data_IF_492551879588
#
_entry.id   IF_492551879588
#
_cell.length_a   1.000
_cell.length_b   1.000
_cell.length_c   1.000
_cell.angle_alpha   90.00
_cell.angle_beta   90.00
_cell.angle_gamma   90.00
#
_symmetry.space_group_name_H-M   'P 1'
#
loop_
_entity.id
_entity.type
_entity.pdbx_description
1 polymer ?
#
# COMPACT_ATOMS: atom_id res chain seq x y z
N UNK A 1 -80.24 16.40 49.73
CA UNK A 1 -79.82 14.95 49.04
C UNK A 1 -79.42 15.65 47.35
N UNK A 2 -79.28 16.70 46.48
CA UNK A 2 -78.48 16.99 45.17
C UNK A 2 -77.24 17.11 45.51
N UNK A 3 -76.22 16.94 46.64
CA UNK A 3 -74.82 16.99 46.80
C UNK A 3 -73.83 15.47 46.54
N UNK A 4 -74.82 14.37 46.69
CA UNK A 4 -74.63 12.80 46.35
C UNK A 4 -74.11 12.39 44.97
N UNK A 5 -74.97 12.83 43.94
CA UNK A 5 -74.83 12.70 42.80
C UNK A 5 -73.44 13.33 42.60
N UNK A 6 -73.27 14.77 42.29
CA UNK A 6 -72.30 15.00 41.65
C UNK A 6 -71.01 14.58 42.22
N UNK A 7 -70.78 13.74 43.35
CA UNK A 7 -69.45 12.97 43.98
C UNK A 7 -69.02 11.51 43.11
N UNK A 8 -70.30 11.03 42.82
CA UNK A 8 -70.28 10.01 41.79
C UNK A 8 -69.44 9.75 40.59
N UNK A 9 -70.13 11.46 39.60
CA UNK A 9 -69.69 11.67 38.44
C UNK A 9 -67.99 12.59 38.77
N UNK A 10 -67.21 12.41 39.67
CA UNK A 10 -66.02 12.82 39.94
C UNK A 10 -65.11 11.45 40.38
N UNK A 11 -65.61 10.49 41.22
CA UNK A 11 -65.33 9.40 41.29
C UNK A 11 -64.90 7.93 40.17
N UNK A 12 -65.90 8.56 39.06
CA UNK A 12 -65.09 8.00 37.85
C UNK A 12 -64.31 8.62 36.91
N UNK A 13 -63.30 9.42 37.28
CA UNK A 13 -62.22 9.73 36.71
C UNK A 13 -60.41 9.41 37.92
N UNK A 14 -60.04 8.90 37.36
CA UNK A 14 -58.53 8.44 37.90
C UNK A 14 -58.81 7.17 39.23
N UNK A 15 -59.30 6.03 37.83
CA UNK A 15 -58.42 4.97 38.33
C UNK A 15 -58.22 4.79 36.74
N UNK A 16 -56.44 5.14 36.87
CA UNK A 16 -55.47 4.52 36.05
C UNK A 16 -55.26 3.37 36.71
N UNK A 17 -55.65 1.72 36.02
CA UNK A 17 -55.04 1.12 36.26
C UNK A 17 -54.05 1.15 35.26
N UNK A 18 -52.48 1.32 36.18
CA UNK A 18 -51.38 0.85 35.61
C UNK A 18 -51.79 -0.29 35.03
N UNK A 19 -51.91 -1.37 34.37
CA UNK A 19 -51.99 -2.91 34.30
C UNK A 19 -49.95 -2.72 33.90
N UNK A 20 -49.39 -3.16 35.34
CA UNK A 20 -48.55 -4.06 35.44
C UNK A 20 -48.78 -5.16 35.14
N UNK A 21 -48.92 -5.62 34.28
CA UNK A 21 -48.92 -6.91 33.66
C UNK A 21 -47.38 -7.58 33.69
N UNK A 22 -47.73 -8.18 35.01
CA UNK A 22 -45.93 -9.32 35.59
C UNK A 22 -46.42 -10.39 34.83
N UNK A 23 -45.78 -10.85 34.01
CA UNK A 23 -46.28 -11.81 32.86
C UNK A 23 -45.08 -13.09 33.36
N UNK A 24 -45.60 -13.95 34.27
CA UNK A 24 -44.52 -14.56 34.54
C UNK A 24 -44.56 -16.01 33.43
N UNK A 25 -43.56 -15.80 32.98
CA UNK A 25 -43.50 -17.05 31.48
C UNK A 25 -43.14 -18.11 31.79
N UNK A 26 -44.30 -19.64 31.83
CA UNK A 26 -43.59 -20.53 32.12
C UNK A 26 -44.57 -21.22 30.95
N UNK A 27 -45.52 -20.88 30.06
CA UNK A 27 -45.85 -20.87 28.96
C UNK A 27 -45.81 -20.21 27.47
N UNK A 28 -44.69 -21.20 26.66
CA UNK A 28 -44.70 -20.74 24.83
C UNK A 28 -45.76 -20.38 24.59
N UNK A 29 -46.67 -19.74 25.27
CA UNK A 29 -48.12 -19.40 24.29
C UNK A 29 -48.13 -17.93 24.85
N UNK A 30 -47.60 -17.21 25.81
CA UNK A 30 -47.63 -16.11 26.34
C UNK A 30 -46.76 -15.39 25.94
N UNK A 31 -47.54 -14.77 24.86
CA UNK A 31 -46.61 -13.44 24.30
C UNK A 31 -47.68 -11.78 24.66
N UNK A 32 -45.97 -11.25 24.69
CA UNK A 32 -46.94 -9.91 25.23
C UNK A 32 -46.57 -9.06 23.89
N UNK A 33 -47.90 -9.04 22.90
CA UNK A 33 -48.20 -8.02 22.19
C UNK A 33 -48.00 -6.25 22.74
N UNK A 34 -47.03 -5.17 21.30
CA UNK A 34 -47.15 -3.98 22.00
C UNK A 34 -48.80 -3.43 21.02
N UNK A 35 -49.05 -2.29 21.70
CA UNK A 35 -50.58 -1.94 20.63
C UNK A 35 -50.21 -1.81 19.57
N UNK A 36 -50.54 -2.06 18.03
CA UNK A 36 -49.80 -1.75 16.92
C UNK A 36 -51.12 -0.26 16.96
N UNK A 37 -50.27 0.22 15.72
CA UNK A 37 -51.23 1.45 14.92
C UNK A 37 -49.97 1.87 13.72
N UNK A 38 -51.23 2.22 12.84
CA UNK A 38 -51.27 3.01 11.61
C UNK A 38 -49.73 4.27 11.81
N UNK A 39 -48.98 4.47 11.04
CA UNK A 39 -48.46 5.25 10.83
C UNK A 39 -49.06 7.09 11.18
N UNK A 40 -50.88 7.11 10.75
CA UNK A 40 -51.25 7.98 11.33
C UNK A 40 -51.93 8.03 12.54
N UNK A 41 -52.36 6.91 13.06
CA UNK A 41 -52.45 6.34 13.93
C UNK A 41 -51.50 7.44 15.19
N UNK A 42 -50.30 6.59 14.91
CA UNK A 42 -49.17 6.67 16.09
C UNK A 42 -48.86 8.41 15.87
N UNK A 43 -49.44 8.75 15.00
CA UNK A 43 -48.69 10.35 15.13
C UNK A 43 -49.59 11.22 15.58
N UNK A 44 -50.79 10.65 15.71
CA UNK A 44 -52.25 11.27 16.15
C UNK A 44 -52.26 11.45 17.78
N UNK A 45 -51.64 10.12 18.31
CA UNK A 45 -52.00 10.09 19.77
C UNK A 45 -50.63 10.93 20.69
N UNK A 46 -50.97 11.58 21.92
CA UNK A 46 -49.96 11.92 22.96
C UNK A 46 -49.50 11.29 23.91
N UNK A 47 -48.16 10.01 23.65
CA UNK A 47 -47.94 9.69 24.41
C UNK A 47 -46.72 10.20 25.43
N UNK A 48 -46.79 9.40 26.62
CA UNK A 48 -45.64 9.52 27.81
C UNK A 48 -44.08 9.04 27.23
N UNK A 49 -43.25 9.33 27.87
CA UNK A 49 -41.97 9.37 27.57
C UNK A 49 -41.98 7.72 27.70
N UNK A 50 -41.16 7.24 26.78
CA UNK A 50 -40.85 5.48 27.11
C UNK A 50 -41.95 4.82 26.77
N UNK A 51 -42.79 5.33 25.86
CA UNK A 51 -43.92 4.85 25.49
C UNK A 51 -43.64 3.38 24.57
N UNK A 52 -43.61 2.56 23.95
CA UNK A 52 -43.48 1.55 22.51
C UNK A 52 -44.73 1.33 22.66
N UNK A 53 -44.49 1.07 20.87
CA UNK A 53 -45.81 0.98 19.80
C UNK A 53 -44.98 0.08 18.68
N UNK A 54 -46.17 -1.08 17.95
CA UNK A 54 -45.95 -1.43 17.04
C UNK A 54 -46.58 -1.10 15.82
N UNK A 55 -45.50 -0.13 15.13
CA UNK A 55 -45.99 0.48 13.84
C UNK A 55 -46.56 -0.52 12.38
N UNK A 56 -47.84 -0.97 12.26
CA UNK A 56 -48.25 -1.42 11.06
C UNK A 56 -48.19 -1.19 9.91
N UNK A 57 -48.26 -0.10 9.38
CA UNK A 57 -47.54 0.59 8.62
C UNK A 57 -46.10 0.34 7.93
N UNK A 58 -45.12 0.47 8.65
CA UNK A 58 -43.72 0.40 8.79
C UNK A 58 -42.74 -1.09 9.47
N UNK A 59 -43.66 -1.78 9.66
CA UNK A 59 -43.64 -3.01 10.26
C UNK A 59 -42.51 -3.31 11.25
N UNK A 60 -42.64 -2.30 11.99
CA UNK A 60 -41.68 -1.64 12.94
C UNK A 60 -41.71 -1.27 14.38
N UNK A 61 -40.84 -1.44 15.48
CA UNK A 61 -41.27 -0.98 16.74
C UNK A 61 -40.63 0.54 16.49
N UNK A 62 -41.39 1.12 17.32
CA UNK A 62 -41.32 2.17 17.90
C UNK A 62 -41.27 3.14 19.47
N UNK A 63 -40.11 3.74 19.90
CA UNK A 63 -40.32 4.14 21.43
C UNK A 63 -40.52 5.67 21.03
N UNK A 64 -41.21 6.54 22.45
CA UNK A 64 -41.30 7.61 22.46
C UNK A 64 -40.37 8.00 23.43
N UNK A 65 -39.40 9.52 22.54
CA UNK A 65 -38.55 9.76 23.71
C UNK A 65 -38.70 11.60 23.76
N UNK A 66 -39.84 11.87 22.96
CA UNK A 66 -40.26 13.54 22.69
C UNK A 66 -40.80 13.55 21.50
N UNK A 67 -39.96 12.43 20.70
CA UNK A 67 -40.62 12.01 19.30
C UNK A 67 -40.84 10.60 19.06
N UNK A 68 -41.32 10.18 18.02
CA UNK A 68 -41.12 8.76 17.73
C UNK A 68 -39.91 8.14 16.58
N UNK A 69 -39.35 7.31 17.56
CA UNK A 69 -38.18 7.17 17.48
C UNK A 69 -38.24 5.87 16.82
N UNK A 70 -37.79 4.99 15.31
CA UNK A 70 -37.87 3.51 14.75
C UNK A 70 -36.81 2.86 16.03
N UNK A 71 -37.28 1.71 16.25
CA UNK A 71 -35.94 1.28 17.22
C UNK A 71 -35.35 0.04 15.86
N UNK A 72 -34.04 0.47 15.65
CA UNK A 72 -33.35 -0.29 14.18
C UNK A 72 -33.67 -1.51 14.07
N UNK A 73 -34.18 -2.24 13.83
CA UNK A 73 -34.53 -3.90 13.10
C UNK A 73 -33.67 -3.96 11.92
N UNK A 74 -32.53 -3.25 11.22
CA UNK A 74 -32.13 -3.41 10.44
C UNK A 74 -30.30 -3.58 10.85
N UNK A 75 -29.75 -4.53 10.52
CA UNK A 75 -28.29 -4.19 10.36
C UNK A 75 -27.26 -3.07 10.04
N UNK A 76 -27.78 -2.17 9.67
CA UNK A 76 -27.34 -0.99 8.79
C UNK A 76 -26.40 -0.15 9.60
N UNK A 77 -25.85 -0.91 10.34
CA UNK A 77 -24.50 -0.21 11.36
C UNK A 77 -23.04 -1.09 10.72
N UNK A 78 -22.02 -0.59 10.99
CA UNK A 78 -20.48 -0.94 11.15
C UNK A 78 -20.14 -1.37 12.92
N UNK A 79 -20.11 -2.65 13.23
CA UNK A 79 -19.81 -2.91 14.51
C UNK A 79 -17.90 -2.47 14.23
N UNK A 80 -18.12 -2.32 16.13
CA UNK A 80 -16.65 -1.94 16.30
C UNK A 80 -15.97 -3.19 16.06
N UNK A 81 -16.55 -4.60 16.32
CA UNK A 81 -15.99 -6.26 16.47
C UNK A 81 -15.61 -6.33 14.62
N UNK A 82 -16.50 -5.76 13.99
CA UNK A 82 -16.94 -5.60 12.33
C UNK A 82 -17.68 -7.00 12.32
N UNK A 83 -18.29 -6.41 10.96
CA UNK A 83 -19.47 -7.35 10.58
C UNK A 83 -19.08 -8.73 9.90
N UNK A 84 -20.04 -9.67 9.58
CA UNK A 84 -19.33 -10.91 9.43
C UNK A 84 -20.59 -10.90 8.00
N UNK A 85 -20.18 -11.87 7.09
CA UNK A 85 -20.81 -11.88 5.75
C UNK A 85 -21.75 -11.08 4.58
N UNK A 86 -20.63 -9.82 4.50
CA UNK A 86 -20.73 -8.45 3.83
C UNK A 86 -20.71 -9.04 2.35
N UNK A 87 -21.34 -8.39 1.65
CA UNK A 87 -21.25 -8.42 0.02
C UNK A 87 -20.40 -7.08 -0.39
N UNK A 88 -19.28 -7.25 -0.88
CA UNK A 88 -18.57 -6.14 -1.01
C UNK A 88 -18.89 -5.14 -2.58
N UNK A 89 -20.18 -5.98 -3.02
CA UNK A 89 -21.07 -5.12 -4.24
C UNK A 89 -21.87 -4.20 -3.68
N UNK A 90 -22.39 -4.02 -2.79
CA UNK A 90 -23.69 -3.77 -1.86
C UNK A 90 -23.33 -2.86 -0.39
N UNK A 91 -22.19 -3.59 0.12
CA UNK A 91 -22.43 -3.39 1.66
C UNK A 91 -20.55 -2.70 1.65
N UNK A 92 -21.03 -1.06 2.43
CA UNK A 92 -19.20 -0.70 1.88
C UNK A 92 -19.45 0.73 3.24
N UNK A 93 -18.35 0.79 3.74
CA UNK A 93 -18.03 1.89 4.65
C UNK A 93 -18.19 3.16 3.29
N UNK A 94 -18.88 4.22 3.50
CA UNK A 94 -18.20 5.53 2.33
C UNK A 94 -19.77 6.54 2.22
N UNK A 95 -19.15 7.42 1.38
CA UNK A 95 -20.17 8.24 0.50
C UNK A 95 -21.24 7.81 -0.18
N UNK A 96 -22.27 7.48 -0.72
CA UNK A 96 -23.23 7.72 -2.10
C UNK A 96 -23.24 8.86 -2.99
N UNK A 97 -22.95 9.69 -2.39
CA UNK A 97 -22.97 11.09 -3.33
C UNK A 97 -21.73 11.78 -3.36
N UNK A 98 -21.42 13.21 -3.93
CA UNK A 98 -20.23 13.75 -4.24
C UNK A 98 -19.78 14.28 -3.39
N UNK A 99 -19.13 13.44 -1.81
CA UNK A 99 -18.89 13.99 -0.52
C UNK A 99 -17.37 12.90 -0.63
N UNK A 100 -16.46 13.68 0.03
CA UNK A 100 -15.51 12.89 0.67
C UNK A 100 -15.88 11.92 1.53
N UNK A 101 -15.09 10.70 1.64
CA UNK A 101 -15.27 9.85 2.90
C UNK A 101 -13.71 10.28 3.78
N UNK A 102 -14.64 10.89 4.84
CA UNK A 102 -12.97 11.68 5.70
C UNK A 102 -13.20 10.66 7.42
N UNK A 103 -11.79 10.54 7.79
CA UNK A 103 -11.60 9.64 8.86
C UNK A 103 -10.84 10.81 10.21
N UNK A 104 -11.55 11.06 11.08
CA UNK A 104 -10.94 12.34 11.92
C UNK A 104 -10.67 11.65 13.75
N UNK A 105 -9.64 12.39 13.75
CA UNK A 105 -9.21 12.27 15.34
C UNK A 105 -9.67 13.53 15.90
N UNK A 106 -10.20 13.53 17.12
CA UNK A 106 -10.24 15.02 17.90
C UNK A 106 -10.46 15.77 17.10
N UNK A 107 -11.87 15.70 16.39
CA UNK A 107 -12.18 16.70 15.38
C UNK A 107 -11.39 16.94 14.05
N UNK A 108 -9.96 16.53 14.62
CA UNK A 108 -9.25 16.55 13.20
C UNK A 108 -9.22 15.51 11.90
N UNK A 109 -8.90 16.43 10.47
CA UNK A 109 -8.75 15.23 9.81
C UNK A 109 -7.90 14.56 9.53
N UNK A 110 -7.90 12.96 10.18
CA UNK A 110 -6.39 12.47 9.93
C UNK A 110 -6.23 11.77 8.60
N UNK A 111 -6.88 11.18 7.44
CA UNK A 111 -7.29 10.81 6.26
C UNK A 111 -8.67 10.83 5.47
N UNK A 112 -8.56 11.09 4.48
CA UNK A 112 -9.13 10.88 3.41
C UNK A 112 -9.55 10.31 2.21
N UNK A 113 -10.53 9.33 1.93
CA UNK A 113 -10.79 9.35 0.32
C UNK A 113 -11.52 9.71 -0.51
N UNK A 114 -10.95 10.74 -1.05
CA UNK A 114 -11.56 11.82 -1.75
C UNK A 114 -12.12 10.87 -3.36
N UNK A 115 -13.44 11.64 -2.91
CA UNK A 115 -14.74 11.36 -4.34
C UNK A 115 -13.92 11.61 -5.66
N UNK A 116 -12.96 12.75 -6.05
CA UNK A 116 -12.21 13.28 -6.87
C UNK A 116 -11.08 12.05 -7.24
N UNK A 117 -10.61 10.96 -7.93
CA UNK A 117 -10.05 10.19 -8.38
C UNK A 117 -9.52 9.08 -8.08
N UNK A 118 -10.39 8.89 -6.57
CA UNK A 118 -10.72 8.43 -5.63
C UNK A 118 -9.01 8.15 -4.69
N UNK A 119 -8.73 9.20 -4.58
CA UNK A 119 -7.04 9.60 -3.95
C UNK A 119 -7.36 9.75 -2.66
N UNK A 120 -6.09 8.72 -2.07
CA UNK A 120 -6.22 8.54 -0.74
C UNK A 120 -5.10 10.26 -0.35
N UNK A 121 -5.33 10.77 0.81
CA UNK A 121 -4.91 11.81 1.26
C UNK A 121 -4.64 11.75 2.49
N UNK A 122 -3.11 12.26 3.09
CA UNK A 122 -3.11 12.06 4.92
C UNK A 122 -2.61 13.57 4.73
N UNK A 123 -3.31 14.36 5.73
CA UNK A 123 -2.94 15.51 5.79
C UNK A 123 -2.73 16.57 5.12
N UNK A 124 -3.90 16.33 3.97
CA UNK A 124 -4.31 16.96 2.79
C UNK A 124 -5.84 16.88 2.53
N UNK A 125 -5.92 17.54 1.85
CA UNK A 125 -7.27 18.22 1.15
C UNK A 125 -7.71 18.31 -0.24
N UNK A 126 -6.25 17.88 -1.09
CA UNK A 126 -6.57 17.95 -2.20
C UNK A 126 -5.75 16.92 -2.77
N UNK A 127 -5.55 15.81 -2.47
CA UNK A 127 -4.53 14.57 -2.90
C UNK A 127 -4.19 14.91 -4.57
N UNK A 128 -2.64 15.06 -4.77
CA UNK A 128 -2.62 14.90 -6.05
C UNK A 128 -1.66 13.71 -6.49
N UNK A 129 -1.88 12.74 -6.02
CA UNK A 129 -1.42 11.52 -6.39
C UNK A 129 -1.93 9.99 -5.65
N UNK A 130 -2.31 9.27 -6.00
CA UNK A 130 -3.21 8.39 -5.36
C UNK A 130 -3.12 8.05 -4.39
N UNK A 131 -1.29 7.81 -3.53
CA UNK A 131 -1.20 8.08 -2.20
C UNK A 131 -0.88 9.21 -2.05
N UNK A 132 -0.91 10.59 -1.10
CA UNK A 132 -0.68 11.99 -0.70
C UNK A 132 -0.30 11.91 0.37
N UNK A 133 0.49 12.56 1.08
CA UNK A 133 0.85 12.76 2.31
C UNK A 133 1.67 13.69 2.88
N UNK A 134 1.06 14.85 2.81
CA UNK A 134 1.41 16.33 3.65
C UNK A 134 2.19 16.33 4.66
N UNK A 135 3.51 16.38 5.11
CA UNK A 135 3.54 15.94 6.75
C UNK A 135 4.94 17.31 6.84
N UNK A 136 5.03 17.31 7.71
CA UNK A 136 6.24 18.65 8.79
C UNK A 136 7.34 17.35 9.61
N UNK A 137 6.60 15.79 9.82
CA UNK A 137 7.16 15.09 10.22
C UNK A 137 7.82 14.39 9.40
N UNK A 138 8.19 12.96 9.80
CA UNK A 138 8.53 11.82 8.47
C UNK A 138 7.24 11.18 7.63
N UNK A 139 6.90 11.68 6.72
CA UNK A 139 5.63 11.38 5.49
C UNK A 139 5.77 9.64 5.61
N UNK A 140 6.85 9.21 5.24
CA UNK A 140 6.32 7.64 5.37
C UNK A 140 7.79 6.95 5.99
N UNK A 141 7.68 6.20 6.73
CA UNK A 141 8.69 5.04 7.35
C UNK A 141 8.13 3.72 6.78
N UNK A 142 9.64 3.36 6.03
CA UNK A 142 10.12 1.71 6.01
C UNK A 142 10.80 1.02 6.83
N UNK A 143 10.07 0.28 7.53
CA UNK A 143 10.98 0.09 8.82
C UNK A 143 11.77 -1.06 7.79
N UNK A 144 13.35 -1.10 8.33
CA UNK A 144 14.55 -2.19 7.89
C UNK A 144 13.74 -3.96 8.52
N UNK A 145 13.70 -4.57 7.14
CA UNK A 145 13.71 -6.06 7.70
C UNK A 145 14.92 -6.54 7.77
N UNK A 146 15.03 -7.22 9.07
CA UNK A 146 16.08 -9.10 9.50
C UNK A 146 16.36 -9.57 8.73
N UNK A 147 14.95 -10.24 7.86
CA UNK A 147 15.23 -11.23 6.72
C UNK A 147 15.20 -10.53 5.37
N UNK A 148 15.57 -10.63 4.17
CA UNK A 148 15.28 -10.45 3.12
C UNK A 148 13.98 -11.22 2.90
N UNK A 149 12.95 -10.24 2.55
CA UNK A 149 11.46 -10.58 2.25
C UNK A 149 11.12 -11.58 1.01
N UNK A 150 10.15 -12.67 0.96
CA UNK A 150 9.88 -12.92 -0.52
C UNK A 150 9.51 -11.85 -1.62
N UNK A 151 10.08 -11.38 -2.29
CA UNK A 151 9.69 -10.76 -3.83
C UNK A 151 9.11 -12.06 -4.73
N UNK A 152 7.92 -11.46 -5.60
CA UNK A 152 7.09 -11.87 -6.63
C UNK A 152 6.71 -11.15 -7.14
N UNK A 153 6.38 -9.44 -6.92
CA UNK A 153 5.92 -8.37 -8.41
C UNK A 153 7.08 -7.14 -8.69
N UNK A 154 6.98 -6.64 -9.43
CA UNK A 154 7.63 -5.61 -9.93
C UNK A 154 7.26 -4.39 -8.92
N UNK A 155 8.11 -3.47 -8.52
CA UNK A 155 7.44 -1.82 -7.74
C UNK A 155 7.35 -2.79 -6.40
N UNK A 156 7.63 -3.75 -5.62
CA UNK A 156 7.73 -4.16 -4.07
C UNK A 156 8.90 -3.25 -3.87
N UNK A 157 8.99 -2.65 -2.73
CA UNK A 157 9.89 -1.84 -2.05
C UNK A 157 10.53 -2.52 -0.35
N UNK A 158 11.41 -2.54 -0.15
CA UNK A 158 11.83 -3.07 1.14
C UNK A 158 13.22 -2.27 1.68
N UNK A 159 13.45 -1.80 2.81
CA UNK A 159 14.48 -1.77 3.47
C UNK A 159 14.98 -2.67 4.27
N UNK A 160 16.61 -3.05 3.91
CA UNK A 160 17.50 -4.02 4.70
C UNK A 160 17.97 -3.16 5.68
N UNK A 161 18.60 -4.21 6.46
CA UNK A 161 19.62 -3.92 8.18
C UNK A 161 20.91 -3.05 7.71
N UNK A 162 21.03 -2.94 6.29
CA UNK A 162 22.36 -2.46 5.33
C UNK A 162 21.98 -1.05 5.34
N UNK A 163 20.94 -0.26 5.59
CA UNK A 163 20.07 0.64 4.98
C UNK A 163 19.77 1.39 4.00
N UNK A 164 19.89 0.15 3.02
CA UNK A 164 20.19 0.41 1.94
C UNK A 164 18.40 0.53 1.17
N UNK A 165 17.65 1.15 0.56
CA UNK A 165 16.21 0.83 -0.22
C UNK A 165 16.39 -0.19 -1.27
N UNK A 166 15.44 -1.54 -1.42
CA UNK A 166 16.01 -2.39 -2.49
C UNK A 166 14.76 -2.82 -3.34
N UNK A 167 14.59 -2.77 -4.37
CA UNK A 167 13.25 -2.97 -4.98
C UNK A 167 13.38 -4.28 -5.79
N UNK A 168 12.29 -4.97 -6.13
CA UNK A 168 12.02 -6.19 -6.24
C UNK A 168 12.50 -5.99 -8.12
N UNK A 169 13.31 -6.30 -8.82
CA UNK A 169 13.65 -6.79 -10.03
C UNK A 169 13.00 -8.42 -10.44
N UNK A 170 11.91 -8.67 -10.88
CA UNK A 170 10.88 -9.50 -11.20
C UNK A 170 11.55 -9.94 -12.84
N UNK A 171 12.28 -9.55 -13.24
CA UNK A 171 13.02 -10.25 -14.56
C UNK A 171 14.05 -11.07 -14.31
N UNK A 172 14.98 -10.35 -13.17
CA UNK A 172 15.88 -10.75 -12.48
C UNK A 172 15.88 -11.98 -11.16
N UNK A 173 14.54 -11.61 -10.93
CA UNK A 173 14.11 -12.79 -9.38
C UNK A 173 14.67 -12.46 -8.48
N UNK A 174 15.02 -11.04 -8.20
CA UNK A 174 16.18 -10.37 -7.08
C UNK A 174 15.93 -9.46 -6.71
N UNK A 175 15.77 -9.17 -5.26
CA UNK A 175 16.08 -7.89 -4.51
C UNK A 175 17.63 -7.33 -5.15
N UNK A 176 17.37 -5.98 -5.81
CA UNK A 176 18.14 -5.17 -6.54
C UNK A 176 18.55 -3.87 -5.24
N UNK A 177 19.38 -3.31 -5.10
CA UNK A 177 19.34 -1.63 -4.72
C UNK A 177 18.48 -0.79 -5.59
N UNK A 178 18.22 0.06 -5.62
CA UNK A 178 17.44 0.74 -6.08
C UNK A 178 18.32 1.83 -6.75
N UNK A 179 19.52 2.51 -6.18
CA UNK A 179 20.80 3.23 -6.35
C UNK A 179 21.30 2.42 -7.20
N UNK A 180 21.94 2.84 -8.16
CA UNK A 180 22.93 1.94 -9.36
C UNK A 180 23.75 2.79 -9.23
N UNK A 181 24.92 1.54 -9.35
CA UNK A 181 26.80 2.30 -9.28
C UNK A 181 27.15 1.94 -10.50
N UNK A 182 28.07 2.93 -11.29
CA UNK A 182 28.64 2.49 -12.60
C UNK A 182 30.46 2.80 -11.87
N UNK A 183 30.99 1.24 -12.77
CA UNK A 183 32.08 0.78 -12.61
C UNK A 183 32.88 0.78 -14.15
N UNK A 184 34.05 1.60 -14.15
CA UNK A 184 34.59 2.03 -15.55
C UNK A 184 36.05 1.86 -15.76
N UNK A 185 36.61 0.77 -16.32
CA UNK A 185 37.76 0.91 -17.43
C UNK A 185 37.82 1.88 -18.86
N UNK A 186 38.84 1.93 -18.66
CA UNK A 186 39.61 2.43 -20.19
C UNK A 186 41.09 2.45 -20.60
N UNK A 187 41.52 2.54 -22.00
CA UNK A 187 42.64 3.22 -22.33
C UNK A 187 42.97 4.16 -22.92
N UNK A 188 43.72 5.49 -22.41
CA UNK A 188 44.43 6.80 -23.47
C UNK A 188 45.04 6.28 -24.53
N UNK A 189 44.45 5.63 -25.43
CA UNK A 189 45.60 5.51 -26.45
C UNK A 189 45.40 4.38 -27.42
N UNK A 190 45.40 5.01 -28.73
CA UNK A 190 44.99 4.59 -30.10
C UNK A 190 45.22 3.17 -30.22
N UNK A 191 45.95 2.17 -29.75
CA UNK A 191 46.13 1.22 -30.26
C UNK A 191 46.33 0.38 -29.60
N UNK A 192 45.20 0.01 -28.61
CA UNK A 192 45.10 -0.89 -27.22
C UNK A 192 44.76 -2.36 -28.16
N UNK A 193 45.70 -3.04 -27.84
CA UNK A 193 45.34 -4.68 -28.50
C UNK A 193 46.05 -5.48 -26.91
N UNK A 194 44.61 -6.54 -27.27
CA UNK A 194 44.63 -8.21 -26.31
C UNK A 194 45.11 -7.17 -24.91
N UNK A 195 44.52 -6.76 -24.08
CA UNK A 195 44.90 -6.43 -23.06
C UNK A 195 44.01 -5.72 -22.18
N UNK A 196 44.61 -6.15 -20.61
CA UNK A 196 43.57 -5.33 -19.46
C UNK A 196 43.32 -3.72 -19.54
N UNK A 197 42.32 -3.23 -19.52
CA UNK A 197 42.18 -2.07 -19.28
C UNK A 197 42.41 -1.23 -17.87
N UNK A 198 42.80 -0.43 -17.84
CA UNK A 198 42.62 0.40 -16.70
C UNK A 198 41.65 1.26 -16.15
N UNK A 199 41.72 1.12 -14.46
CA UNK A 199 40.64 1.76 -14.02
C UNK A 199 40.72 3.60 -14.08
N UNK A 200 40.15 4.33 -13.90
CA UNK A 200 40.34 5.76 -13.85
C UNK A 200 41.55 6.23 -13.02
N UNK A 201 41.53 5.84 -12.09
CA UNK A 201 43.15 6.16 -11.26
C UNK A 201 44.61 5.57 -12.26
N UNK A 202 43.95 5.22 -13.69
CA UNK A 202 45.23 4.54 -14.56
C UNK A 202 45.99 3.36 -14.09
N UNK A 203 45.88 2.64 -12.67
CA UNK A 203 45.62 1.39 -12.88
C UNK A 203 45.58 0.12 -13.54
N UNK A 204 46.49 -0.75 -14.11
CA UNK A 204 45.82 -2.06 -14.96
C UNK A 204 44.68 -2.73 -14.23
N UNK A 205 43.86 -3.38 -14.79
CA UNK A 205 42.85 -4.14 -14.11
C UNK A 205 43.31 -5.36 -13.46
N UNK A 206 44.57 -5.83 -14.41
CA UNK A 206 44.94 -7.27 -13.65
C UNK A 206 45.81 -7.27 -12.33
N UNK A 207 46.26 -5.71 -12.46
CA UNK A 207 47.12 -5.24 -10.97
C UNK A 207 46.02 -5.11 -10.17
N UNK A 208 44.92 -4.19 -10.12
CA UNK A 208 44.45 -4.11 -9.00
C UNK A 208 42.44 -3.92 -10.04
N UNK A 209 41.62 -4.53 -9.46
CA UNK A 209 40.45 -4.37 -10.05
C UNK A 209 39.47 -3.73 -8.87
N UNK A 210 37.90 -3.47 -9.31
CA UNK A 210 37.23 -2.81 -8.60
C UNK A 210 36.71 -4.23 -7.58
N UNK A 211 37.69 -3.92 -5.89
CA UNK A 211 36.94 -4.61 -5.01
C UNK A 211 35.42 -3.97 -4.33
N UNK A 212 34.62 -5.28 -4.64
CA UNK A 212 33.31 -4.81 -4.50
C UNK A 212 32.82 -5.63 -3.06
N UNK A 213 32.22 -4.40 -2.21
CA UNK A 213 32.04 -3.91 -0.70
C UNK A 213 30.62 -4.76 -0.33
N UNK A 214 29.88 -5.24 -1.29
CA UNK A 214 28.84 -6.14 -0.79
C UNK A 214 28.31 -6.91 -2.02
N UNK A 215 27.73 -8.24 -2.15
CA UNK A 215 27.05 -8.76 -2.89
C UNK A 215 26.26 -7.93 -3.72
N UNK A 216 26.26 -8.53 -5.16
CA UNK A 216 25.79 -7.56 -6.05
C UNK A 216 25.18 -8.04 -7.76
N UNK A 217 24.40 -7.42 -8.52
CA UNK A 217 24.31 -8.05 -9.65
C UNK A 217 24.97 -6.84 -10.73
N UNK A 218 25.42 -7.41 -11.94
CA UNK A 218 25.94 -6.89 -13.05
C UNK A 218 24.64 -6.99 -13.83
N UNK A 219 24.29 -5.63 -14.02
CA UNK A 219 22.99 -5.15 -14.60
C UNK A 219 22.33 -4.91 -15.94
N UNK A 220 24.13 -3.82 -16.21
CA UNK A 220 24.70 -3.31 -17.96
C UNK A 220 26.01 -3.30 -17.85
N UNK A 221 26.00 -3.46 -19.40
CA UNK A 221 27.82 -3.42 -19.91
C UNK A 221 27.27 -1.95 -21.02
N UNK A 222 28.15 -0.77 -21.16
CA UNK A 222 28.83 -0.27 -22.41
C UNK A 222 29.92 -0.42 -22.66
N UNK A 223 30.14 0.16 -24.25
CA UNK A 223 31.62 0.00 -24.53
C UNK A 223 31.88 1.12 -25.72
N UNK A 224 32.15 1.88 -25.73
CA UNK A 224 32.59 3.24 -26.33
C UNK A 224 34.57 3.42 -26.92
N UNK A 225 34.36 3.50 -28.43
CA UNK A 225 35.38 3.65 -28.97
C UNK A 225 35.78 5.01 -29.82
N UNK A 226 36.90 5.36 -30.19
CA UNK A 226 36.77 6.58 -31.26
C UNK A 226 36.52 6.16 -32.87
N UNK A 227 36.56 5.08 -33.01
CA UNK A 227 36.21 4.84 -34.05
C UNK A 227 35.10 3.28 -34.19
N UNK A 228 34.93 3.19 -35.63
CA UNK A 228 33.76 1.80 -36.08
C UNK A 228 35.08 0.61 -35.81
N UNK A 229 34.86 -0.27 -34.70
CA UNK A 229 35.74 -1.10 -34.54
C UNK A 229 35.09 -2.48 -34.02
N UNK A 230 36.03 -3.84 -34.39
CA UNK A 230 35.53 -5.11 -33.69
C UNK A 230 36.33 -5.57 -32.38
N UNK A 231 35.75 -5.48 -31.27
CA UNK A 231 36.38 -6.06 -30.38
C UNK A 231 35.27 -6.64 -28.94
N UNK A 232 36.15 -7.66 -28.10
CA UNK A 232 35.02 -8.07 -27.28
C UNK A 232 35.87 -7.14 -26.34
N UNK A 233 34.94 -7.14 -25.36
CA UNK A 233 35.16 -6.63 -23.71
C UNK A 233 34.79 -7.53 -22.57
N UNK A 234 35.60 -8.06 -22.21
CA UNK A 234 35.16 -9.35 -21.40
C UNK A 234 35.58 -8.90 -19.86
N UNK A 235 34.72 -8.79 -19.25
CA UNK A 235 34.40 -8.64 -17.40
C UNK A 235 34.85 -10.35 -17.01
N UNK A 236 35.70 -9.99 -16.43
CA UNK A 236 36.66 -11.18 -15.78
C UNK A 236 36.46 -11.08 -13.68
N UNK A 237 36.85 -11.84 -13.37
CA UNK A 237 36.93 -11.15 -11.65
C UNK A 237 38.45 -12.44 -11.09
N UNK A 238 38.69 -11.87 -10.11
CA UNK A 238 39.81 -12.23 -8.83
C UNK A 238 41.08 -13.03 -9.72
N UNK A 239 41.46 -11.85 -10.44
CA UNK A 239 42.78 -12.43 -11.69
C UNK A 239 42.36 -14.05 -11.98
N UNK A 240 41.18 -14.11 -12.36
CA UNK A 240 40.79 -15.49 -13.31
C UNK A 240 40.74 -15.01 -15.04
N UNK A 241 40.83 -15.98 -15.47
CA UNK A 241 40.78 -15.56 -17.02
C UNK A 241 39.29 -16.00 -17.45
N UNK A 242 38.74 -16.58 -16.72
CA UNK A 242 36.77 -16.54 -16.97
C UNK A 242 35.80 -15.52 -17.08
N UNK A 243 35.57 -15.44 -18.17
CA UNK A 243 34.72 -14.25 -18.54
C UNK A 243 33.55 -14.70 -18.18
N UNK A 244 33.19 -13.71 -16.99
CA UNK A 244 31.70 -13.86 -16.17
C UNK A 244 30.91 -12.89 -17.23
N UNK A 245 30.94 -11.86 -17.68
CA UNK A 245 30.15 -11.08 -19.14
C UNK A 245 30.99 -10.65 -20.02
N UNK A 246 30.35 -10.30 -21.34
CA UNK A 246 31.19 -10.07 -22.64
C UNK A 246 29.87 -8.91 -23.31
N UNK A 247 30.81 -7.97 -23.60
CA UNK A 247 30.11 -7.26 -24.63
C UNK A 247 30.54 -7.39 -26.10
N UNK A 248 30.13 -7.79 -27.48
CA UNK A 248 31.17 -7.80 -28.61
C UNK A 248 30.51 -6.80 -29.37
N UNK A 249 31.64 -5.90 -29.59
CA UNK A 249 31.05 -4.74 -30.78
C UNK A 249 31.75 -5.39 -32.44
N UNK A 250 30.80 -5.27 -33.24
CA UNK A 250 31.06 -5.69 -34.77
C UNK A 250 30.71 -4.52 -35.74
N UNK A 251 32.38 -3.93 -35.91
CA UNK A 251 32.50 -2.91 -36.72
C UNK A 251 31.34 -1.27 -36.47
N UNK A 252 31.70 -1.14 -35.47
CA UNK A 252 30.79 -0.09 -34.69
C UNK A 252 31.00 0.57 -33.35
N UNK A 253 31.37 2.25 -33.09
CA UNK A 253 32.14 2.92 -32.48
C UNK A 253 31.60 2.59 -30.74
N UNK A 254 30.17 2.11 -30.59
CA UNK A 254 30.07 1.82 -29.11
C UNK A 254 28.83 0.96 -29.24
N UNK A 255 28.48 0.08 -28.19
CA UNK A 255 27.20 -0.60 -27.55
C UNK A 255 26.88 -0.58 -26.12
N UNK A 256 25.81 -1.10 -26.13
CA UNK A 256 25.21 -1.33 -24.58
C UNK A 256 24.84 -2.68 -24.67
N UNK A 257 24.41 -3.32 -23.31
CA UNK A 257 23.59 -4.31 -22.89
C UNK A 257 23.37 -3.88 -21.72
N UNK A 258 22.14 -3.78 -21.42
CA UNK A 258 21.29 -3.56 -20.22
C UNK A 258 20.32 -4.63 -19.66
N UNK A 259 20.38 -5.88 -20.11
CA UNK A 259 20.10 -6.98 -19.90
C UNK A 259 20.79 -8.09 -19.32
N UNK A 260 21.47 -7.50 -19.13
CA UNK A 260 22.82 -8.61 -18.21
C UNK A 260 22.19 -9.14 -16.75
N UNK A 261 22.91 -9.97 -16.29
CA UNK A 261 22.05 -10.55 -15.14
C UNK A 261 23.47 -11.64 -14.70
N UNK A 262 24.02 -11.01 -13.64
CA UNK A 262 25.49 -11.58 -13.51
C UNK A 262 25.66 -11.15 -12.45
N UNK A 263 26.12 -12.25 -11.32
CA UNK A 263 26.33 -12.13 -9.53
C UNK A 263 27.61 -12.40 -9.38
N UNK A 264 27.72 -11.34 -8.19
CA UNK A 264 29.42 -11.29 -7.66
C UNK A 264 28.97 -11.29 -6.23
N UNK A 265 30.11 -11.76 -5.54
CA UNK A 265 29.59 -11.76 -3.90
C UNK A 265 30.98 -10.47 -3.47
N UNK A 266 30.35 -10.62 -2.23
CA UNK A 266 31.11 -9.28 -1.61
C UNK A 266 32.19 -10.16 -2.01
N UNK A 267 33.31 -9.20 -1.77
CA UNK A 267 34.85 -9.18 -1.64
C UNK A 267 35.36 -9.76 -2.72
N UNK A 268 35.02 -10.65 -3.95
CA UNK A 268 35.19 -10.28 -5.13
C UNK A 268 35.58 -8.91 -6.09
N UNK A 269 36.63 -9.00 -6.98
CA UNK A 269 37.06 -8.05 -7.65
C UNK A 269 36.72 -7.99 -8.94
N UNK A 270 36.38 -6.87 -9.65
CA UNK A 270 36.49 -7.03 -11.39
C UNK A 270 37.15 -6.32 -11.84
N UNK A 271 37.33 -7.43 -13.36
CA UNK A 271 38.54 -6.67 -14.42
C UNK A 271 37.89 -6.71 -15.36
N UNK A 272 38.23 -6.14 -16.52
CA UNK A 272 38.36 -5.82 -17.70
C UNK A 272 39.40 -6.09 -18.88
N UNK A 273 39.12 -6.83 -19.61
CA UNK A 273 40.15 -7.28 -20.53
C UNK A 273 39.28 -7.02 -22.14
N UNK A 274 40.17 -6.43 -22.85
CA UNK A 274 39.59 -5.78 -24.22
C UNK A 274 39.84 -6.99 -25.14
N UNK A 275 39.58 -7.51 -25.86
CA UNK A 275 39.86 -9.17 -27.07
C UNK A 275 39.93 -8.12 -28.37
N UNK A 276 40.83 -7.87 -28.76
CA UNK A 276 40.61 -7.18 -30.40
C UNK A 276 41.96 -6.46 -30.13
N UNK A 277 42.09 -5.98 -31.69
CA UNK A 277 43.37 -5.04 -32.04
C UNK A 277 43.33 -3.86 -32.14
N UNK A 278 44.04 -2.78 -32.45
CA UNK A 278 44.28 -1.71 -32.61
C UNK A 278 42.75 -1.06 -32.74
N UNK A 279 42.46 -1.29 -30.96
CA UNK A 279 41.31 -0.31 -30.45
C UNK A 279 41.55 0.48 -30.23
N UNK A 280 40.85 1.94 -30.84
CA UNK A 280 41.29 3.28 -30.60
C UNK A 280 40.49 4.14 -29.46
N UNK A 281 41.21 4.27 -28.09
CA UNK A 281 40.96 4.82 -26.72
C UNK A 281 39.34 4.36 -26.31
N UNK A 282 39.27 3.22 -25.82
CA UNK A 282 38.40 2.15 -25.27
C UNK A 282 37.85 2.46 -24.03
N UNK A 283 36.53 2.94 -23.95
CA UNK A 283 35.96 2.86 -22.75
C UNK A 283 35.21 1.83 -22.38
N UNK A 284 35.06 1.37 -20.99
CA UNK A 284 34.07 0.19 -20.50
C UNK A 284 33.26 1.33 -18.95
N UNK A 285 32.33 0.91 -19.10
CA UNK A 285 30.93 0.96 -17.89
C UNK A 285 30.33 -0.13 -17.63
N UNK A 286 30.66 -0.68 -16.06
CA UNK A 286 29.45 -1.31 -15.85
C UNK A 286 28.54 -1.05 -14.90
N UNK A 287 27.26 -1.10 -15.38
CA UNK A 287 25.85 -0.51 -14.19
C UNK A 287 25.98 -1.83 -13.40
N UNK A 288 25.94 -1.66 -11.88
CA UNK A 288 26.05 -2.56 -11.00
C UNK A 288 24.89 -1.73 -9.85
N UNK A 289 23.64 -3.05 -9.16
CA UNK A 289 22.86 -3.30 -8.21
C UNK A 289 23.95 -3.93 -7.72
N UNK A 290 23.72 -3.65 -5.62
CA UNK A 290 23.62 -4.37 -4.81
C UNK A 290 22.52 -5.19 -4.58
N UNK A 291 23.09 -6.17 -4.23
CA UNK A 291 21.49 -7.80 -4.29
C UNK A 291 21.32 -8.28 -3.35
N UNK A 292 20.40 -8.51 -2.91
CA UNK A 292 19.82 -9.03 -1.12
C UNK A 292 18.70 -10.52 -1.79
#
# INVERSE_FOLDING_TARGET
MSNYFNQLKKLLCVIMVAVFMKINAQDPNLIFTLVSLTTTQMNSITPPLGAMIFNSTENAIFQYSGSWEQIPVDNSTWSTSGNSGTNPTTDFIGTADGQDLIFKANNLEAFRVSQVNQRVGINTINPNAQLDILSTEVPLRIQPNAATPAGSLSGQMFVANDGLLYAYDAVRTKWLSIDRTMFGWGRNDANTTDEYLRQYNGALSNNNGWRMIRDGTITAITVQTDAAESCTIEIRKNDTTTIVSSLTLTNEEGRHDNTINIDFNEGDFLQCFLNGTDINFPQVLIEIAWRK
#
